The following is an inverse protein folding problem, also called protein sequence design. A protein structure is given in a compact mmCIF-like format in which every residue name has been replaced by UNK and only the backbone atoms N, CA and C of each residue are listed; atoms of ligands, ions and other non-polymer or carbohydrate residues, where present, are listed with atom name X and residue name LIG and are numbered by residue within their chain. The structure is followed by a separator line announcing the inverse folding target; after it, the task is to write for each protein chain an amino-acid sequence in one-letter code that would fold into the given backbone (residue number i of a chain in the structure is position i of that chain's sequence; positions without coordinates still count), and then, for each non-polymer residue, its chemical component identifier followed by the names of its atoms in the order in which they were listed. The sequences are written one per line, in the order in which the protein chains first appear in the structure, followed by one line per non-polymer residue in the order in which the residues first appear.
data_IF_224756427963
#
_entry.id   IF_224756427963
#
_cell.length_a   1.000
_cell.length_b   1.000
_cell.length_c   1.000
_cell.angle_alpha   90.00
_cell.angle_beta   90.00
_cell.angle_gamma   90.00
#
_symmetry.space_group_name_H-M   'P 1'
#
loop_
_entity.id
_entity.type
_entity.pdbx_description
1 polymer ?
#
# COMPACT_ATOMS: atom_id res chain seq x y z
N UNK A 1 15.51 -32.47 -15.39
CA UNK A 1 15.47 -33.59 -14.25
C UNK A 1 16.81 -34.33 -13.86
N UNK A 2 17.24 -34.09 -12.80
CA UNK A 2 17.96 -35.11 -12.02
C UNK A 2 18.23 -36.37 -12.15
N UNK A 3 19.28 -37.39 -12.74
CA UNK A 3 19.27 -38.36 -13.11
C UNK A 3 20.46 -38.93 -11.59
N UNK A 4 20.09 -40.03 -10.99
CA UNK A 4 20.37 -39.94 -10.12
C UNK A 4 20.57 -39.32 -8.33
N UNK A 5 19.22 -39.59 -8.05
CA UNK A 5 18.73 -39.17 -7.23
C UNK A 5 18.53 -37.69 -6.35
N UNK A 6 19.48 -36.61 -6.72
CA UNK A 6 19.19 -35.55 -6.48
C UNK A 6 17.60 -34.90 -6.36
N UNK A 7 17.58 -33.86 -5.95
CA UNK A 7 16.49 -33.25 -5.67
C UNK A 7 16.78 -32.27 -7.27
N UNK A 8 15.58 -32.14 -8.39
CA UNK A 8 15.31 -31.52 -9.42
C UNK A 8 16.02 -29.93 -9.21
N UNK A 9 16.75 -29.25 -10.18
CA UNK A 9 16.92 -28.16 -10.04
C UNK A 9 15.82 -27.13 -9.95
N UNK A 10 15.69 -26.42 -9.22
CA UNK A 10 14.65 -25.44 -9.06
C UNK A 10 14.37 -24.38 -10.57
N UNK A 11 13.32 -24.37 -11.35
CA UNK A 11 13.18 -23.99 -12.64
C UNK A 11 13.66 -22.07 -12.28
N UNK A 12 14.19 -21.71 -13.34
CA UNK A 12 14.63 -20.56 -14.01
C UNK A 12 13.23 -19.89 -14.18
N UNK A 13 12.60 -19.15 -13.22
CA UNK A 13 11.45 -18.19 -13.03
C UNK A 13 11.58 -17.32 -14.42
N UNK A 14 10.42 -17.49 -15.24
CA UNK A 14 10.07 -16.26 -15.62
C UNK A 14 9.49 -14.96 -15.41
N UNK A 15 8.21 -15.52 -14.67
CA UNK A 15 7.57 -14.27 -13.97
C UNK A 15 7.12 -14.87 -12.50
N UNK A 16 6.44 -14.06 -11.64
CA UNK A 16 5.97 -14.55 -10.76
C UNK A 16 4.22 -14.23 -10.82
N UNK A 17 3.53 -14.63 -10.11
CA UNK A 17 1.80 -14.44 -10.13
C UNK A 17 1.84 -14.57 -8.57
N UNK A 18 0.66 -13.50 -7.93
CA UNK A 18 0.23 -13.59 -7.07
C UNK A 18 -1.06 -13.30 -7.00
N UNK A 19 -1.70 -13.58 -5.90
CA UNK A 19 -3.57 -12.76 -5.58
C UNK A 19 -3.58 -11.96 -4.35
N UNK A 20 -4.46 -11.08 -4.46
CA UNK A 20 -5.20 -10.66 -2.84
C UNK A 20 -5.76 -11.99 -2.06
N UNK A 21 -6.27 -12.62 -2.63
CA UNK A 21 -6.84 -13.89 -2.40
C UNK A 21 -5.97 -14.66 -0.83
N UNK A 22 -4.67 -14.47 -0.98
CA UNK A 22 -4.34 -15.07 0.01
C UNK A 22 -3.00 -13.75 0.43
N UNK A 23 -2.29 -14.64 1.44
CA UNK A 23 -1.23 -13.31 1.30
C UNK A 23 -1.64 -11.65 2.45
N UNK A 24 -2.65 -11.82 2.61
CA UNK A 24 -3.18 -10.53 3.26
C UNK A 24 -2.62 -10.48 4.80
N UNK A 25 -2.27 -9.44 5.27
CA UNK A 25 -1.95 -9.04 6.86
C UNK A 25 -2.64 -7.75 7.15
N UNK A 26 -2.86 -8.07 8.61
CA UNK A 26 -4.04 -7.18 9.21
C UNK A 26 -3.13 -6.32 9.89
N UNK A 27 -3.88 -4.98 10.32
CA UNK A 27 -2.66 -4.06 10.93
C UNK A 27 -3.87 -3.28 11.89
N UNK A 28 -4.13 -3.60 13.05
CA UNK A 28 -5.04 -2.98 13.79
C UNK A 28 -3.96 -1.71 14.04
N UNK A 29 -5.01 -0.54 13.88
CA UNK A 29 -4.49 0.97 14.77
C UNK A 29 -3.66 1.11 13.81
N UNK A 30 -3.36 1.55 12.43
CA UNK A 30 -2.39 1.76 11.64
C UNK A 30 -2.08 3.30 11.70
N UNK A 31 -0.82 4.08 12.17
CA UNK A 31 -0.25 5.01 12.54
C UNK A 31 -1.38 5.67 13.37
N UNK A 32 -1.46 4.82 14.69
CA UNK A 32 -2.73 5.42 15.67
C UNK A 32 -4.06 6.02 15.36
N UNK A 33 -4.58 5.13 14.13
CA UNK A 33 -5.44 4.93 13.29
C UNK A 33 -6.81 4.21 14.16
N UNK A 34 -7.61 4.00 13.75
CA UNK A 34 -8.95 2.89 14.16
C UNK A 34 -9.60 2.03 12.99
N UNK A 35 -9.53 0.98 13.98
CA UNK A 35 -9.95 0.07 13.08
C UNK A 35 -8.94 -0.96 12.64
N UNK A 36 -9.03 -1.71 11.68
CA UNK A 36 -7.84 -2.83 11.41
C UNK A 36 -7.63 -2.80 9.57
N UNK A 37 -6.50 -2.03 9.25
CA UNK A 37 -6.40 -2.45 7.45
C UNK A 37 -5.64 -3.33 6.97
N UNK A 38 -6.53 -4.47 6.33
CA UNK A 38 -5.96 -5.47 5.51
C UNK A 38 -5.52 -4.84 4.53
N UNK A 39 -3.68 -5.75 4.00
CA UNK A 39 -2.73 -5.03 3.24
C UNK A 39 -2.36 -6.39 2.79
N UNK A 40 -2.15 -6.62 1.66
CA UNK A 40 -1.55 -7.69 0.31
C UNK A 40 -0.72 -6.62 -0.21
N UNK A 41 0.67 -7.24 0.33
CA UNK A 41 1.98 -6.58 -0.33
C UNK A 41 2.32 -7.54 -1.26
N UNK A 42 2.98 -7.25 -2.68
CA UNK A 42 3.10 -7.66 -3.75
C UNK A 42 4.59 -8.02 -4.11
N UNK A 43 4.95 -9.38 -4.06
CA UNK A 43 6.46 -9.33 -4.67
C UNK A 43 7.59 -8.99 -4.06
N UNK A 44 7.18 -8.96 -2.85
CA UNK A 44 8.31 -8.70 -1.27
C UNK A 44 9.74 -9.66 -1.55
N UNK A 45 10.53 -8.73 -2.02
CA UNK A 45 11.94 -9.45 -1.62
C UNK A 45 12.03 -9.99 -2.91
N UNK A 46 11.46 -9.89 -3.77
CA UNK A 46 11.75 -10.42 -5.56
C UNK A 46 11.26 -9.00 -6.50
N UNK A 47 10.80 -8.21 -6.27
CA UNK A 47 10.24 -6.87 -7.10
C UNK A 47 11.43 -6.30 -7.07
N UNK A 48 12.16 -5.83 -8.23
CA UNK A 48 13.47 -5.13 -7.95
C UNK A 48 12.94 -3.83 -8.70
N UNK A 49 12.01 -3.55 -8.83
CA UNK A 49 11.06 -2.10 -8.86
C UNK A 49 11.40 -1.25 -8.02
N UNK A 50 12.34 0.17 -7.63
CA UNK A 50 12.30 0.66 -5.86
C UNK A 50 10.95 1.06 -5.77
N UNK A 51 10.11 0.50 -5.82
CA UNK A 51 8.42 0.47 -5.09
C UNK A 51 7.97 -0.91 -4.14
N UNK A 52 7.33 -0.42 -3.29
CA UNK A 52 6.51 -1.26 -2.78
C UNK A 52 5.12 -1.10 -3.12
N UNK A 53 4.33 -2.53 -3.67
CA UNK A 53 3.10 -2.51 -4.45
C UNK A 53 2.03 -3.04 -3.37
N UNK A 54 0.59 -2.47 -2.98
CA UNK A 54 0.26 -3.16 -1.90
C UNK A 54 -1.30 -2.53 -2.84
N UNK A 55 -2.19 -3.70 -1.91
CA UNK A 55 -3.11 -3.15 -2.01
C UNK A 55 -3.93 -3.58 -0.55
N UNK A 56 -4.84 -2.59 -0.59
CA UNK A 56 -4.91 -2.38 0.74
C UNK A 56 -6.72 -1.73 0.51
N UNK A 57 -6.90 -2.83 1.96
CA UNK A 57 -8.76 -2.11 2.16
C UNK A 57 -9.33 -2.06 3.84
N UNK A 58 -10.26 -1.05 3.59
CA UNK A 58 -10.16 -0.32 5.20
C UNK A 58 -12.27 -0.51 5.35
N UNK A 59 -12.05 -1.26 6.13
CA UNK A 59 -13.71 -1.85 6.24
C UNK A 59 -14.27 -0.03 6.95
N UNK A 60 -15.70 -0.17 7.16
CA UNK A 60 -16.13 0.80 7.29
C UNK A 60 -15.63 1.50 8.83
N UNK A 61 -15.13 2.47 8.53
CA UNK A 61 -14.42 3.51 10.15
C UNK A 61 -13.40 2.97 10.35
N UNK A 62 -12.90 2.29 9.60
CA UNK A 62 -11.01 2.26 9.77
C UNK A 62 -10.83 3.53 9.14
N UNK A 63 -9.48 3.87 10.03
CA UNK A 63 -8.57 4.62 9.24
C UNK A 63 -7.25 4.51 9.59
N UNK A 64 -6.38 5.33 8.95
CA UNK A 64 -4.62 5.39 8.50
C UNK A 64 -4.71 6.73 9.67
N UNK A 65 -4.17 6.42 10.43
CA UNK A 65 -3.81 7.91 11.31
C UNK A 65 -2.79 8.45 10.47
N UNK A 66 -3.08 10.25 10.69
CA UNK A 66 -1.95 11.10 10.44
C UNK A 66 -0.68 10.90 10.82
N UNK A 67 0.19 11.14 9.61
CA UNK A 67 2.01 10.53 9.86
C UNK A 67 2.52 11.36 8.33
N UNK A 68 3.59 11.53 8.99
CA UNK A 68 4.82 12.21 7.75
C UNK A 68 5.79 11.53 7.30
N UNK A 69 5.92 11.16 6.37
CA UNK A 69 7.38 10.61 5.79
C UNK A 69 8.18 11.39 5.18
N UNK A 70 9.26 12.09 6.06
CA UNK A 70 10.32 12.65 6.50
C UNK A 70 11.49 12.99 4.95
N UNK A 71 11.40 13.77 4.07
CA UNK A 71 12.71 13.57 3.24
C UNK A 71 14.09 13.84 4.16
N UNK A 72 14.26 14.04 4.82
CA UNK A 72 15.23 14.55 5.92
C UNK A 72 15.90 13.34 6.29
N UNK A 73 15.16 11.76 6.48
CA UNK A 73 14.99 10.48 6.53
C UNK A 73 15.03 9.96 5.92
N UNK A 74 16.16 8.91 5.01
CA UNK A 74 16.30 7.81 4.29
C UNK A 74 15.96 6.47 4.30
N UNK A 75 15.29 6.66 5.81
CA UNK A 75 14.70 5.32 5.95
C UNK A 75 13.23 5.72 5.98
N UNK A 76 12.69 6.49 5.76
CA UNK A 76 11.45 7.05 5.98
C UNK A 76 10.74 8.12 4.88
N UNK A 77 11.38 8.32 3.64
CA UNK A 77 11.30 9.99 3.13
C UNK A 77 10.52 9.31 1.51
N UNK A 78 9.38 8.58 1.86
CA UNK A 78 8.71 7.53 0.80
C UNK A 78 7.41 8.73 0.04
N UNK A 79 7.51 8.42 -1.04
CA UNK A 79 6.59 9.20 -1.86
C UNK A 79 5.52 7.95 -2.39
N UNK A 80 4.05 8.50 -1.85
CA UNK A 80 2.64 7.46 -2.13
C UNK A 80 1.87 7.66 -3.23
N UNK A 81 1.59 6.81 -3.92
CA UNK A 81 0.59 6.77 -4.95
C UNK A 81 -0.46 6.22 -4.53
N UNK A 82 -1.81 6.83 -4.33
CA UNK A 82 -2.81 5.90 -3.99
C UNK A 82 -4.15 5.96 -5.63
N UNK A 83 -4.68 4.84 -5.65
CA UNK A 83 -5.66 4.29 -6.39
C UNK A 83 -7.11 4.27 -6.24
N UNK A 84 -7.46 4.27 -6.14
CA UNK A 84 -9.08 4.24 -5.50
C UNK A 84 -9.80 3.02 -6.56
N UNK A 85 -9.97 1.96 -6.13
CA UNK A 85 -10.38 0.76 -7.12
C UNK A 85 -12.21 0.75 -6.75
N UNK A 86 -12.53 1.06 -5.19
CA UNK A 86 -13.77 0.43 -4.73
C UNK A 86 -14.04 1.17 -3.56
N UNK A 87 -15.52 1.45 -3.12
CA UNK A 87 -15.90 2.58 -2.10
C UNK A 87 -15.34 4.12 -2.28
N UNK A 88 -15.63 4.66 -0.79
CA UNK A 88 -15.42 6.04 -1.19
C UNK A 88 -14.81 6.12 -0.02
N UNK A 89 -13.26 7.14 -0.17
CA UNK A 89 -12.34 7.20 1.42
C UNK A 89 -12.48 8.84 1.03
N UNK A 90 -11.76 9.55 2.63
CA UNK A 90 -11.11 10.80 2.06
C UNK A 90 -9.88 10.54 2.86
N UNK A 91 -9.51 11.52 2.22
CA UNK A 91 -7.82 11.88 2.61
C UNK A 91 -7.71 12.59 2.98
N UNK A 92 -7.18 12.68 4.47
CA UNK A 92 -6.80 14.10 5.48
C UNK A 92 -5.71 14.44 6.21
N UNK A 93 -5.71 15.45 5.41
CA UNK A 93 -4.72 16.82 5.68
C UNK A 93 -4.59 17.91 6.33
N UNK A 94 -3.31 18.07 6.98
CA UNK A 94 -3.32 19.50 8.25
C UNK A 94 -4.97 20.59 7.78
N UNK A 95 -4.67 20.48 6.74
CA UNK A 95 -5.85 21.89 6.79
C UNK A 95 -7.20 21.70 5.33
N UNK A 96 -7.24 20.56 5.44
CA UNK A 96 -8.11 19.91 4.27
C UNK A 96 -8.50 18.70 4.27
N UNK A 97 -9.64 18.43 3.71
CA UNK A 97 -10.28 16.81 3.49
C UNK A 97 -10.24 16.89 2.08
N UNK A 98 -9.99 15.72 1.57
CA UNK A 98 -10.54 15.47 -0.17
C UNK A 98 -10.78 14.49 -0.06
N UNK A 99 -12.36 14.24 -0.62
CA UNK A 99 -13.02 13.24 -1.10
C UNK A 99 -12.14 12.41 -2.19
N UNK A 100 -12.50 10.75 -2.29
CA UNK A 100 -12.49 9.88 -3.18
C UNK A 100 -12.96 9.19 -3.49
N UNK A 101 -13.13 8.60 -4.52
CA UNK A 101 -14.24 7.87 -4.96
C UNK A 101 -13.09 7.13 -6.15
N UNK A 102 -13.93 5.75 -6.53
CA UNK A 102 -13.24 4.87 -7.63
C UNK A 102 -13.00 5.70 -8.80
N UNK A 103 -11.35 5.24 -9.30
CA UNK A 103 -11.10 6.04 -10.74
C UNK A 103 -9.84 7.50 -10.39
N UNK A 104 -10.53 7.83 -8.61
CA UNK A 104 -9.20 8.68 -8.44
C UNK A 104 -8.16 8.37 -7.95
N UNK A 105 -7.33 9.47 -8.27
CA UNK A 105 -5.84 9.17 -8.11
C UNK A 105 -5.26 9.97 -6.91
N UNK A 106 -4.28 9.64 -5.91
CA UNK A 106 -3.91 11.13 -5.28
C UNK A 106 -2.00 10.67 -5.36
N UNK A 107 -1.77 11.45 -5.12
CA UNK A 107 0.26 11.34 -5.15
C UNK A 107 0.27 12.47 -3.63
N UNK A 108 0.83 11.64 -2.91
CA UNK A 108 1.42 12.09 -1.48
C UNK A 108 2.85 12.13 -1.74
N UNK A 109 3.75 13.62 -1.44
CA UNK A 109 4.93 13.88 -1.63
C UNK A 109 5.68 13.71 -0.03
N UNK A 110 6.62 13.17 -0.02
CA UNK A 110 7.40 13.36 1.55
C UNK A 110 7.27 14.74 2.19
N UNK A 111 7.09 14.74 3.59
CA UNK A 111 7.35 16.46 4.19
C UNK A 111 5.53 16.69 3.75
N UNK A 112 4.56 16.10 3.45
CA UNK A 112 3.08 16.04 3.58
C UNK A 112 2.48 15.01 4.48
N UNK A 113 1.99 16.03 5.92
CA UNK A 113 1.31 15.38 6.47
C UNK A 113 -0.32 14.63 5.96
N UNK A 114 -0.86 13.21 6.27
CA UNK A 114 -1.59 12.94 5.76
C UNK A 114 -2.63 11.79 6.64
N UNK A 115 -3.23 11.09 6.35
CA UNK A 115 -4.06 10.43 6.83
C UNK A 115 -5.29 9.58 6.10
N UNK A 116 -5.69 9.05 5.75
CA UNK A 116 -6.74 8.20 5.14
C UNK A 116 -7.71 7.43 5.94
N UNK A 117 -9.33 7.53 5.27
CA UNK A 117 -10.89 7.51 6.32
C UNK A 117 -11.54 6.50 5.62
N UNK A 118 -12.29 5.78 5.83
CA UNK A 118 -13.80 5.20 5.58
C UNK A 118 -14.55 5.40 6.51
N UNK A 119 -14.94 6.44 5.77
CA UNK A 119 -16.29 7.27 6.20
C UNK A 119 -17.57 6.51 5.65
N UNK A 120 -17.44 5.44 4.47
CA UNK A 120 -18.83 5.01 4.07
C UNK A 120 -19.23 3.60 4.85
N UNK A 121 -19.97 3.05 4.31
CA UNK A 121 -20.75 1.92 4.38
C UNK A 121 -20.32 0.65 3.87
N UNK A 122 -19.29 0.94 2.94
CA UNK A 122 -18.38 -0.61 2.17
C UNK A 122 -17.19 -0.41 2.43
N UNK A 123 -16.79 -1.41 1.87
CA UNK A 123 -14.78 -1.38 2.51
C UNK A 123 -14.34 -0.26 1.16
N UNK A 124 -13.45 0.09 1.53
CA UNK A 124 -12.74 1.10 0.39
C UNK A 124 -11.01 0.03 0.20
N UNK A 125 -10.94 0.35 -1.15
CA UNK A 125 -10.27 -0.53 -1.62
C UNK A 125 -9.38 0.10 -2.33
N UNK A 126 -8.22 0.49 -2.45
CA UNK A 126 -7.15 1.37 -3.13
C UNK A 126 -5.97 0.19 -3.28
N UNK A 127 -4.84 1.06 -4.18
CA UNK A 127 -3.93 0.18 -4.60
C UNK A 127 -2.92 1.32 -4.29
N UNK A 128 -2.01 0.94 -3.45
CA UNK A 128 -0.82 1.51 -2.72
C UNK A 128 0.19 1.43 -3.84
N UNK A 129 1.12 2.42 -4.36
CA UNK A 129 2.26 2.69 -5.08
C UNK A 129 3.30 3.36 -4.16
N UNK A 130 4.24 2.74 -2.79
CA UNK A 130 5.08 3.54 -2.10
C UNK A 130 6.78 3.28 -3.07
N UNK A 131 7.26 4.14 -3.08
CA UNK A 131 8.74 4.26 -3.22
C UNK A 131 9.67 5.64 -2.76
N UNK A 132 10.76 5.65 -3.29
CA UNK A 132 11.55 7.00 -3.26
C UNK A 132 11.23 7.43 -4.30
N UNK A 133 10.97 9.18 -3.92
CA UNK A 133 10.83 10.17 -5.09
C UNK A 133 12.41 10.48 -5.59
N UNK A 134 12.65 10.41 -6.86
CA UNK A 134 13.80 11.16 -7.49
C UNK A 134 14.14 12.04 -6.95
N UNK A 135 15.10 12.91 -8.18
CA UNK A 135 15.57 13.99 -8.17
C UNK A 135 14.32 15.08 -8.36
N UNK A 136 14.08 16.43 -7.80
CA UNK A 136 13.08 17.57 -8.61
C UNK A 136 12.81 17.48 -10.01
#
# INVERSE_FOLDING_TARGET
MTLGGGPPEPAVRRYWKASDREGVREYPAMHEGEGTIRVRSFFEGVIRMGVHFDVWELPPGATEGRHTHRSDDPKDDWEEFYYVVHGRGVAIFEHEEVELEPGDALLVPPDVDHGLANRGQEDLRIVLVIGKPGPP
#
